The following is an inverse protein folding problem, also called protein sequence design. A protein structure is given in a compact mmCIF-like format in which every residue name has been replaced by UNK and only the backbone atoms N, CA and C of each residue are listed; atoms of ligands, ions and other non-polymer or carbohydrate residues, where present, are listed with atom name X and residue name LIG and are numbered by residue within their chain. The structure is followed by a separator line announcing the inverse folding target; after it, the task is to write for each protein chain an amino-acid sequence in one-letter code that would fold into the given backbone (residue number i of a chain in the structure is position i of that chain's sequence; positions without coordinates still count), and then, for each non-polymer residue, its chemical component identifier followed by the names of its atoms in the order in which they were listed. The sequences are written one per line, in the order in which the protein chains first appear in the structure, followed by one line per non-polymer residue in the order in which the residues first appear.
data_IF_630046676895
#
_entry.id   IF_630046676895
#
_cell.length_a   1.000
_cell.length_b   1.000
_cell.length_c   1.000
_cell.angle_alpha   90.00
_cell.angle_beta   90.00
_cell.angle_gamma   90.00
#
_symmetry.space_group_name_H-M   'P 1'
#
loop_
_entity.id
_entity.type
_entity.pdbx_description
1 polymer ?
#
# COMPACT_ATOMS: atom_id res chain seq x y z
N UNK A 1 5.94 25.03 -4.18
CA UNK A 1 5.72 24.04 -4.51
C UNK A 1 6.09 24.00 -4.57
N UNK A 2 5.73 23.80 -4.83
CA UNK A 2 5.91 23.25 -4.54
C UNK A 2 5.59 22.08 -4.96
N UNK A 3 5.46 22.18 -5.03
CA UNK A 3 5.62 21.26 -5.19
C UNK A 3 5.60 20.14 -5.30
N UNK A 4 5.32 20.88 -5.85
CA UNK A 4 4.82 19.85 -6.42
C UNK A 4 5.34 19.36 -7.12
N UNK A 5 5.97 19.89 -7.21
CA UNK A 5 6.72 18.66 -7.47
C UNK A 5 6.02 17.60 -7.38
N UNK A 6 5.96 18.81 -6.58
CA UNK A 6 5.50 17.44 -6.15
C UNK A 6 4.82 16.36 -6.44
N UNK A 7 4.75 16.49 -7.79
CA UNK A 7 3.98 15.71 -7.83
C UNK A 7 4.54 15.47 -8.97
N UNK A 8 5.58 14.32 -8.94
CA UNK A 8 6.06 13.23 -9.98
C UNK A 8 5.01 13.17 -10.72
N UNK A 9 5.03 12.64 -12.03
CA UNK A 9 4.58 12.27 -12.95
C UNK A 9 4.60 10.40 -12.89
N UNK A 10 5.78 9.91 -12.25
CA UNK A 10 5.87 8.62 -12.02
C UNK A 10 5.14 8.07 -10.76
N UNK A 11 4.32 7.12 -11.11
CA UNK A 11 3.65 6.04 -10.43
C UNK A 11 4.43 5.64 -9.35
N UNK A 12 4.24 5.59 -8.09
CA UNK A 12 4.98 5.02 -6.84
C UNK A 12 5.00 3.74 -7.27
N UNK A 13 6.09 2.76 -6.46
CA UNK A 13 6.18 1.70 -6.87
C UNK A 13 6.15 1.09 -5.61
N UNK A 14 6.32 1.55 -4.29
CA UNK A 14 5.93 1.45 -2.77
C UNK A 14 5.26 2.38 -2.52
N UNK A 15 4.53 2.42 -1.52
CA UNK A 15 3.65 2.69 -0.69
C UNK A 15 4.12 2.87 0.18
N UNK A 16 3.72 3.67 2.04
CA UNK A 16 3.51 3.77 2.88
C UNK A 16 2.20 3.31 3.22
N UNK A 17 2.56 2.95 4.92
CA UNK A 17 0.90 2.18 5.31
C UNK A 17 0.08 3.05 4.72
N UNK A 18 0.15 4.88 5.55
CA UNK A 18 -0.73 5.08 4.94
C UNK A 18 -1.21 5.64 3.62
N UNK A 19 -0.26 5.27 2.87
CA UNK A 19 -0.63 5.67 1.44
C UNK A 19 -1.35 4.70 0.71
N UNK A 20 -0.55 3.20 1.94
CA UNK A 20 -1.68 1.76 0.82
C UNK A 20 -3.01 2.12 1.47
N UNK A 21 -2.98 2.65 2.81
CA UNK A 21 -4.73 2.51 3.44
C UNK A 21 -6.00 3.32 2.80
N UNK A 22 -4.97 4.41 1.95
CA UNK A 22 -5.93 5.39 1.58
C UNK A 22 -5.80 5.04 -0.05
N UNK A 23 -5.33 4.26 -0.35
CA UNK A 23 -5.25 3.18 -1.99
C UNK A 23 -6.42 2.28 -2.30
N UNK A 24 -6.24 1.79 -0.99
CA UNK A 24 -7.62 0.55 -0.73
C UNK A 24 -8.98 1.41 -0.09
N UNK A 25 -8.87 2.79 0.31
CA UNK A 25 -9.98 3.35 0.99
C UNK A 25 -9.62 2.25 2.48
N UNK A 26 -9.15 2.53 3.13
CA UNK A 26 -9.69 1.52 4.30
C UNK A 26 -9.27 2.22 5.47
N UNK A 27 -9.03 2.01 6.95
CA UNK A 27 -8.24 2.67 8.04
C UNK A 27 -6.82 1.73 8.05
N UNK A 28 -6.00 2.89 8.69
CA UNK A 28 -4.93 2.49 8.72
C UNK A 28 -4.62 1.55 9.82
N UNK A 29 -5.65 1.30 10.61
CA UNK A 29 -5.74 0.19 11.19
C UNK A 29 -6.29 -1.02 10.54
N UNK A 30 -7.06 -0.92 9.78
CA UNK A 30 -7.04 -2.09 8.75
C UNK A 30 -6.31 -2.60 8.15
N UNK A 31 -5.42 -1.75 7.86
CA UNK A 31 -4.36 -2.10 7.02
C UNK A 31 -3.50 -2.86 7.65
N UNK A 32 -2.96 -2.55 8.77
CA UNK A 32 -2.24 -2.68 9.86
C UNK A 32 -2.86 -4.16 10.40
N UNK A 33 -3.76 -4.96 10.25
CA UNK A 33 -4.17 -6.19 10.33
C UNK A 33 -4.41 -6.66 9.59
N UNK A 34 -3.93 -6.33 8.36
CA UNK A 34 -3.60 -7.16 6.91
C UNK A 34 -2.68 -7.58 7.04
N UNK A 35 -1.68 -6.90 7.15
CA UNK A 35 -0.30 -6.42 7.58
C UNK A 35 0.13 -7.82 8.57
N UNK A 36 0.14 -7.70 9.70
CA UNK A 36 0.07 -8.69 10.78
C UNK A 36 -0.58 -10.12 10.50
N UNK A 37 -1.73 -10.07 9.68
CA UNK A 37 -2.73 -11.06 9.12
C UNK A 37 -2.06 -11.77 8.24
N UNK A 38 -1.05 -11.80 7.51
CA UNK A 38 -0.24 -11.83 6.38
C UNK A 38 -0.56 -11.71 5.19
N UNK A 39 -2.45 -10.69 5.08
CA UNK A 39 -2.36 -11.08 3.78
C UNK A 39 -2.68 -10.06 3.16
N UNK A 40 -1.41 -9.47 3.55
CA UNK A 40 -0.80 -7.93 3.07
C UNK A 40 0.09 -8.09 3.01
N UNK A 41 1.20 -8.29 2.14
CA UNK A 41 2.52 -8.64 2.20
C UNK A 41 3.34 -7.17 2.28
N UNK A 42 4.89 -6.90 2.45
CA UNK A 42 5.33 -6.08 3.30
C UNK A 42 6.73 -6.08 2.77
N UNK A 43 7.21 -4.86 2.49
CA UNK A 43 8.94 -5.60 2.07
C UNK A 43 9.31 -4.15 3.01
N UNK A 44 10.78 -4.47 2.87
CA UNK A 44 11.75 -3.45 3.95
C UNK A 44 12.65 -3.41 3.30
N UNK A 45 13.10 -2.02 2.92
CA UNK A 45 13.34 -1.05 1.77
C UNK A 45 14.31 0.22 2.34
N UNK A 46 15.46 0.19 3.34
CA UNK A 46 16.17 1.33 3.57
C UNK A 46 16.10 1.43 4.67
N UNK A 47 15.61 0.46 5.69
CA UNK A 47 14.82 0.66 6.79
C UNK A 47 13.32 0.69 7.01
N UNK A 48 12.91 0.79 5.96
CA UNK A 48 11.18 1.16 6.30
C UNK A 48 10.78 0.05 5.42
N UNK A 49 9.39 -0.28 6.33
CA UNK A 49 8.41 -0.87 6.09
C UNK A 49 7.67 -0.51 4.98
N UNK A 50 7.24 -1.08 4.07
CA UNK A 50 6.73 -0.32 2.57
C UNK A 50 5.57 -1.45 1.82
N UNK A 51 4.60 -1.23 1.24
CA UNK A 51 3.48 -2.05 0.46
C UNK A 51 4.17 -1.59 -0.83
N UNK A 52 4.12 -2.82 -1.58
CA UNK A 52 4.75 -3.02 -2.89
C UNK A 52 3.44 -2.51 -3.92
N UNK A 53 3.59 -2.19 -4.61
CA UNK A 53 1.78 -1.71 -5.51
C UNK A 53 1.34 -2.79 -5.86
N UNK A 54 2.16 -4.21 -6.30
CA UNK A 54 1.85 -5.69 -7.13
C UNK A 54 1.29 -5.93 -5.38
N UNK A 55 1.66 -5.99 -4.21
CA UNK A 55 0.93 -6.37 -2.99
C UNK A 55 -0.52 -6.10 -2.84
N UNK A 56 -0.62 -4.69 -3.55
CA UNK A 56 -2.32 -3.56 -3.32
C UNK A 56 -2.77 -4.44 -4.25
N UNK A 57 -2.42 -4.53 -5.53
CA UNK A 57 -2.83 -5.49 -6.66
C UNK A 57 -3.43 -6.74 -6.33
N UNK A 58 -2.41 -7.85 -5.49
CA UNK A 58 -2.58 -8.67 -5.06
C UNK A 58 -3.51 -9.22 -4.28
N UNK A 59 -4.10 -8.57 -3.11
CA UNK A 59 -4.81 -8.19 -2.13
C UNK A 59 -5.91 -7.98 -3.01
N UNK A 60 -6.43 -6.75 -3.59
CA UNK A 60 -7.69 -6.91 -4.61
C UNK A 60 -8.16 -7.77 -5.08
N UNK A 61 -6.90 -8.36 -5.96
CA UNK A 61 -7.43 -9.59 -6.67
C UNK A 61 -7.98 -10.67 -5.99
N UNK A 62 -7.32 -10.72 -4.73
CA UNK A 62 -8.16 -11.77 -3.69
C UNK A 62 -9.45 -11.49 -3.59
N UNK A 63 -9.53 -10.47 -3.16
CA UNK A 63 -11.13 -9.96 -2.51
C UNK A 63 -12.24 -10.39 -3.52
N UNK A 64 -11.53 -9.61 -4.98
CA UNK A 64 -12.80 -10.34 -6.07
C UNK A 64 -12.36 -12.11 -6.25
N UNK A 65 -11.82 -13.00 -5.52
CA UNK A 65 -11.76 -14.43 -5.76
C UNK A 65 -12.90 -14.69 -4.92
N UNK A 66 -12.99 -13.31 -4.04
CA UNK A 66 -13.63 -14.25 -2.98
C UNK A 66 -15.32 -13.74 -2.81
N UNK A 67 -15.73 -13.19 -3.80
CA UNK A 67 -16.58 -12.27 -3.80
C UNK A 67 -18.13 -12.97 -4.58
#
# INVERSE_FOLDING_TARGET
MVDRAKRSPVPPLLYRVEEAAEALRLSRTAVYELIRSGRLRTVKAVSRRLVPVAALAEYVASLERAA
#
